data_IF_769595475122
#
_entry.id   IF_769595475122
#
_cell.length_a   1.000
_cell.length_b   1.000
_cell.length_c   1.000
_cell.angle_alpha   90.00
_cell.angle_beta   90.00
_cell.angle_gamma   90.00
#
_symmetry.space_group_name_H-M   'P 1'
#
loop_
_entity.id
_entity.type
_entity.pdbx_description
1 polymer ?
#
# COMPACT_ATOMS: atom_id res chain seq x y z
N UNK A 1 12.07 -13.01 -9.71
CA UNK A 1 10.96 -12.51 -10.62
C UNK A 1 10.70 -11.39 -10.64
N UNK A 2 10.43 -11.00 -11.38
CA UNK A 2 10.35 -9.49 -12.17
C UNK A 2 9.07 -9.23 -11.63
N UNK A 3 9.02 -7.55 -11.56
CA UNK A 3 7.79 -6.82 -10.93
C UNK A 3 6.77 -6.99 -11.55
N UNK A 4 6.48 -7.52 -13.04
CA UNK A 4 5.67 -7.23 -13.69
C UNK A 4 4.99 -8.72 -13.62
N UNK A 5 5.36 -9.29 -12.65
CA UNK A 5 4.17 -10.58 -11.95
C UNK A 5 3.40 -9.88 -10.84
N UNK A 6 3.62 -8.85 -10.75
CA UNK A 6 2.48 -8.24 -9.41
C UNK A 6 1.80 -7.04 -10.61
N UNK A 7 0.81 -7.19 -9.82
CA UNK A 7 -1.08 -6.30 -10.38
C UNK A 7 -0.42 -4.81 -9.98
N UNK A 8 -0.19 -4.41 -10.94
CA UNK A 8 -0.13 -2.93 -11.08
C UNK A 8 -0.42 -1.78 -10.07
N UNK A 9 -1.41 -2.00 -8.94
CA UNK A 9 -1.83 -1.37 -8.27
C UNK A 9 -0.88 -1.83 -6.90
N UNK A 10 -0.32 -2.98 -6.62
CA UNK A 10 0.20 -3.45 -5.45
C UNK A 10 1.92 -3.12 -5.84
N UNK A 11 2.32 -2.62 -7.24
CA UNK A 11 3.40 -2.14 -7.48
C UNK A 11 3.44 -0.87 -7.13
N UNK A 12 2.44 0.21 -7.22
CA UNK A 12 2.34 1.37 -6.48
C UNK A 12 2.50 1.72 -5.09
N UNK A 13 1.52 0.63 -4.54
CA UNK A 13 1.62 0.68 -3.40
C UNK A 13 3.40 0.34 -2.59
N UNK A 14 3.98 -0.73 -3.33
CA UNK A 14 4.84 -1.24 -2.93
C UNK A 14 6.44 -0.20 -2.97
N UNK A 15 6.16 0.50 -4.27
CA UNK A 15 6.68 2.08 -4.31
C UNK A 15 6.85 3.36 -3.52
N UNK A 16 5.16 2.89 -3.07
CA UNK A 16 4.80 4.16 -1.72
C UNK A 16 5.15 3.60 -1.00
N UNK A 17 5.14 2.31 -0.69
CA UNK A 17 5.76 2.09 0.66
C UNK A 17 7.03 2.28 1.16
N UNK A 18 8.05 2.05 -0.11
CA UNK A 18 9.31 2.09 0.16
C UNK A 18 9.67 3.61 0.07
N UNK A 19 9.36 4.32 -0.41
CA UNK A 19 9.48 5.64 -0.68
C UNK A 19 8.76 6.47 0.46
N UNK A 20 8.23 5.88 1.46
CA UNK A 20 7.65 6.53 2.91
C UNK A 20 8.64 5.59 3.84
N UNK A 21 9.36 4.49 3.41
CA UNK A 21 10.49 3.94 4.35
C UNK A 21 9.30 3.04 5.57
N UNK A 22 8.32 2.73 5.27
CA UNK A 22 7.45 2.15 5.90
C UNK A 22 7.54 0.59 5.82
N UNK A 23 7.61 -0.32 6.92
CA UNK A 23 7.42 -1.72 7.10
C UNK A 23 6.23 -2.13 6.65
N UNK A 24 6.04 -3.44 6.04
CA UNK A 24 4.40 -3.62 5.78
C UNK A 24 3.44 -3.51 7.57
N UNK A 25 4.18 -4.16 8.25
CA UNK A 25 3.21 -3.64 9.85
C UNK A 25 2.85 -2.73 9.64
N UNK A 26 4.03 -1.84 9.58
CA UNK A 26 3.61 0.13 9.64
C UNK A 26 2.42 0.45 8.53
N UNK A 27 2.69 -0.21 7.27
CA UNK A 27 1.76 0.10 6.03
C UNK A 27 0.46 -0.46 6.44
N UNK A 28 0.09 -1.75 6.93
CA UNK A 28 -0.87 -2.14 7.60
C UNK A 28 -1.85 -1.66 8.58
N UNK A 29 -1.04 -1.07 9.54
CA UNK A 29 -1.37 0.47 10.90
C UNK A 29 -2.23 1.23 10.18
N UNK A 30 -1.12 1.88 8.92
CA UNK A 30 -1.82 3.51 8.95
C UNK A 30 -3.19 2.96 7.89
N UNK A 31 -3.19 2.11 7.00
CA UNK A 31 -4.23 1.33 6.15
C UNK A 31 -5.56 0.86 6.59
N UNK A 32 -5.17 0.51 8.20
CA UNK A 32 -6.50 0.38 8.96
C UNK A 32 -6.75 1.62 9.91
N UNK A 33 -5.86 2.50 10.00
CA UNK A 33 -6.07 3.38 10.29
C UNK A 33 -7.24 4.10 9.96
N UNK A 34 -7.02 4.69 8.51
CA UNK A 34 -8.12 5.11 7.60
C UNK A 34 -8.85 4.25 6.81
N UNK A 35 -9.76 3.16 7.90
CA UNK A 35 -10.35 2.44 7.37
C UNK A 35 -10.41 1.36 6.15
N UNK A 36 -8.92 1.18 6.05
CA UNK A 36 -9.18 0.77 4.54
C UNK A 36 -8.66 -1.21 5.26
N UNK A 37 -9.28 -1.82 4.74
CA UNK A 37 -9.25 -2.88 5.36
C UNK A 37 -8.46 -4.25 4.71
N UNK A 38 -6.90 -3.88 5.14
CA UNK A 38 -5.72 -5.02 4.72
C UNK A 38 -5.40 -5.52 6.18
N UNK A 39 -4.75 -6.65 5.83
CA UNK A 39 -4.03 -7.43 6.97
C UNK A 39 -2.60 -7.87 5.92
N UNK A 40 -1.90 -7.99 7.01
CA UNK A 40 -0.48 -8.02 6.87
C UNK A 40 -0.09 -9.77 5.82
N UNK A 41 -1.34 -9.86 6.18
CA UNK A 41 -1.09 -11.39 5.48
C UNK A 41 -1.18 -11.46 4.41
N UNK A 42 -2.59 -10.20 4.09
CA UNK A 42 -3.21 -9.55 2.63
C UNK A 42 -1.51 -9.14 1.91
N UNK A 43 -1.00 -8.32 3.14
CA UNK A 43 0.41 -7.55 1.66
C UNK A 43 1.06 -8.31 1.28
N UNK A 44 1.25 -8.95 2.43
CA UNK A 44 2.19 -10.22 2.19
C UNK A 44 2.43 -10.92 1.10
N UNK A 45 1.08 -11.49 0.56
CA UNK A 45 0.85 -12.10 -0.53
C UNK A 45 1.08 -11.41 -1.56
N UNK A 46 0.33 -10.31 -1.26
CA UNK A 46 0.38 -9.22 -2.89
C UNK A 46 2.06 -9.10 -3.33
N UNK A 47 2.57 -8.50 -2.13
CA UNK A 47 3.91 -8.48 -2.32
C UNK A 47 4.84 -9.50 -2.89
N UNK A 48 4.54 -10.85 -2.66
CA UNK A 48 5.46 -11.43 -3.32
C UNK A 48 4.61 -12.03 -4.95
N UNK A 49 3.55 -11.77 -5.26
CA UNK A 49 3.21 -11.76 -6.66
C UNK A 49 1.92 -12.94 -6.40
N UNK A 50 1.94 -13.64 -4.90
CA UNK A 50 1.29 -15.12 -4.57
C UNK A 50 -0.37 -14.75 -5.10
N UNK A 51 -1.05 -13.04 -4.89
CA UNK A 51 -2.16 -12.92 -5.25
C UNK A 51 -2.13 -11.73 -5.72
N UNK A 52 -3.69 -10.81 -5.92
CA UNK A 52 -3.47 -9.48 -5.94
C UNK A 52 -4.67 -8.94 -5.68
N UNK A 53 -4.65 -7.83 -5.67
CA UNK A 53 -6.48 -7.16 -4.92
C UNK A 53 -7.31 -7.51 -6.26
N UNK A 54 -8.75 -7.34 -5.89
CA UNK A 54 -10.12 -7.62 -6.32
C UNK A 54 -9.77 -6.66 -7.08
N UNK A 55 -10.92 -6.53 -8.25
CA UNK A 55 -10.75 -5.23 -9.35
C UNK A 55 -11.28 -3.96 -8.45
N UNK A 56 -12.39 -4.29 -7.59
CA UNK A 56 -13.15 -3.13 -6.72
C UNK A 56 -11.50 -2.75 -5.63
N UNK A 57 -10.95 -3.39 -5.50
CA UNK A 57 -9.96 -2.71 -3.99
C UNK A 57 -8.95 -2.25 -4.84
N UNK A 58 -8.78 -2.89 -6.13
CA UNK A 58 -7.77 -2.34 -6.96
C UNK A 58 -8.03 -0.90 -6.68
N UNK A 59 -9.13 -0.38 -7.33
CA UNK A 59 -9.20 0.94 -7.52
C UNK A 59 -9.47 1.81 -6.13
N UNK A 60 -10.05 0.98 -5.16
CA UNK A 60 -9.81 1.65 -3.74
C UNK A 60 -8.89 2.05 -3.48
N UNK A 61 -7.67 0.70 -3.76
CA UNK A 61 -6.25 1.09 -3.18
C UNK A 61 -5.68 2.31 -4.12
N UNK A 62 -5.88 2.49 -5.11
CA UNK A 62 -5.14 3.68 -6.25
C UNK A 62 -5.82 4.54 -5.75
N UNK A 63 -7.33 4.74 -5.47
CA UNK A 63 -7.58 5.95 -4.74
C UNK A 63 -6.76 6.71 -3.52
N UNK A 64 -6.29 5.79 -2.78
CA UNK A 64 -5.90 5.78 -1.36
C UNK A 64 -4.99 6.08 -1.35
N UNK A 65 -4.14 5.61 -2.60
CA UNK A 65 -2.37 5.79 -2.64
C UNK A 65 -2.34 7.53 -3.41
N UNK A 66 -3.20 7.56 -4.05
CA UNK A 66 -3.60 9.16 -4.61
C UNK A 66 -3.67 10.53 -3.25
N UNK A 67 -4.78 9.85 -2.56
CA UNK A 67 -4.90 10.81 -1.38
C UNK A 67 -4.15 10.70 -0.49
N UNK A 68 -3.18 10.01 -0.05
CA UNK A 68 -2.42 9.42 0.85
C UNK A 68 -0.90 9.93 0.37
N UNK A 69 -0.11 10.78 -0.63
CA UNK A 69 0.88 10.27 -1.54
C UNK A 69 2.28 10.60 -0.20
N UNK A 70 1.95 10.98 1.11
CA UNK A 70 3.13 11.26 1.98
C UNK A 70 2.74 10.87 3.36
N UNK A 71 2.18 9.81 3.57
CA UNK A 71 1.65 9.69 4.96
C UNK A 71 2.50 10.16 6.50
N UNK A 72 3.76 10.41 6.37
CA UNK A 72 4.30 10.90 7.21
C UNK A 72 4.41 12.04 6.82
N UNK A 73 4.18 12.56 5.86
CA UNK A 73 3.78 14.08 5.75
C UNK A 73 3.08 15.18 6.48
N UNK A 74 2.25 14.67 6.49
CA UNK A 74 1.24 15.13 7.84
C UNK A 74 1.88 15.36 9.02
N UNK A 75 2.32 14.68 9.72
CA UNK A 75 2.99 14.40 11.00
C UNK A 75 4.39 15.53 11.35
N UNK A 76 4.87 15.55 10.16
CA UNK A 76 5.89 16.24 10.57
C UNK A 76 6.40 17.39 9.68
N UNK A 77 5.45 17.81 8.93
CA UNK A 77 5.61 18.80 7.58
C UNK A 77 5.47 20.28 8.69
N UNK A 78 4.81 20.00 8.86
CA UNK A 78 4.79 21.22 9.79
C UNK A 78 6.35 21.47 10.43
N UNK A 79 6.83 21.23 9.78
CA UNK A 79 7.64 21.82 10.01
C UNK A 79 8.34 22.58 10.02
#
# INVERSE_FOLDING_TARGET
MPADTLDPAVRLLLFWRQKQGLSQAQTVTFFRAHLFDLTLSRLRSWESGRTGPRPNTREILERFLTEHPTPNKEGISKE
#
